data_IF_897639745953
#
_entry.id   IF_897639745953
#
_cell.length_a   1.000
_cell.length_b   1.000
_cell.length_c   1.000
_cell.angle_alpha   90.00
_cell.angle_beta   90.00
_cell.angle_gamma   90.00
#
_symmetry.space_group_name_H-M   'P 1'
#
loop_
_entity.id
_entity.type
_entity.pdbx_description
1 polymer ?
#
# COMPACT_ATOMS: atom_id res chain seq x y z
N UNK A 1 5.12 2.54 30.47
CA UNK A 1 4.91 3.43 29.36
C UNK A 1 5.58 2.84 28.31
N UNK A 2 4.48 2.40 27.60
CA UNK A 2 4.61 1.56 25.84
C UNK A 2 4.55 2.68 24.62
N UNK A 3 5.89 3.17 24.14
CA UNK A 3 6.04 3.85 23.23
C UNK A 3 5.22 3.20 22.35
N UNK A 4 4.43 4.46 21.31
CA UNK A 4 3.74 4.55 20.66
C UNK A 4 4.35 5.38 19.15
N UNK A 5 5.56 5.24 19.90
CA UNK A 5 6.65 6.37 18.47
C UNK A 5 6.53 5.14 17.44
N UNK A 6 6.79 5.36 16.45
CA UNK A 6 7.06 4.68 14.71
C UNK A 6 8.16 3.96 15.00
N UNK A 7 7.73 2.71 14.45
CA UNK A 7 9.14 1.89 14.72
C UNK A 7 9.80 2.49 13.42
N UNK A 8 11.00 3.56 13.61
CA UNK A 8 11.88 3.70 13.02
C UNK A 8 12.07 2.34 11.88
N UNK A 9 11.87 2.74 10.55
CA UNK A 9 12.21 0.98 9.70
C UNK A 9 13.81 1.35 9.57
N UNK A 10 14.30 1.01 10.55
CA UNK A 10 15.81 0.45 10.86
C UNK A 10 16.11 -0.88 10.44
N UNK A 11 16.52 -0.41 9.20
CA UNK A 11 16.76 -0.98 8.39
C UNK A 11 16.52 -1.80 6.58
N UNK A 12 17.37 -0.93 6.36
CA UNK A 12 17.59 -1.21 4.52
C UNK A 12 16.22 -1.61 3.91
N UNK A 13 15.51 -0.34 3.33
CA UNK A 13 15.12 0.24 2.39
C UNK A 13 15.15 -0.72 1.18
N UNK A 14 14.28 -1.23 0.78
CA UNK A 14 14.32 -2.42 -0.85
C UNK A 14 14.88 -1.00 -1.20
N UNK A 15 15.88 -0.88 -1.82
CA UNK A 15 17.16 -0.40 -2.84
C UNK A 15 16.07 0.26 -3.91
N UNK A 16 15.73 1.62 -3.54
CA UNK A 16 15.24 2.53 -4.22
C UNK A 16 13.94 3.05 -3.55
N UNK A 17 13.53 2.51 -2.37
CA UNK A 17 12.71 3.61 -1.29
C UNK A 17 13.54 4.12 0.08
N UNK A 18 14.72 4.48 0.04
CA UNK A 18 15.54 5.08 1.41
C UNK A 18 15.29 6.52 1.72
N UNK A 19 15.06 7.00 2.35
CA UNK A 19 14.98 8.31 3.06
C UNK A 19 13.65 9.13 2.87
N UNK A 20 13.70 10.33 3.72
CA UNK A 20 12.40 11.19 3.67
C UNK A 20 12.17 11.35 1.76
N UNK A 21 11.48 10.48 1.37
CA UNK A 21 11.14 10.99 0.31
C UNK A 21 10.03 11.93 0.36
N UNK A 22 9.38 12.70 -0.64
CA UNK A 22 7.74 12.87 -0.70
C UNK A 22 7.09 11.80 -1.19
N UNK A 23 5.63 11.67 -0.50
CA UNK A 23 4.22 10.56 -0.36
C UNK A 23 4.03 10.38 -1.92
N UNK A 24 4.24 11.14 -2.70
CA UNK A 24 3.90 11.19 -3.78
C UNK A 24 5.25 10.62 -4.75
N UNK A 25 6.44 11.18 -4.45
CA UNK A 25 7.52 10.29 -5.09
C UNK A 25 7.74 8.64 -4.64
N UNK A 26 7.60 8.70 -3.39
CA UNK A 26 7.27 6.78 -3.07
C UNK A 26 6.08 6.33 -3.82
N UNK A 27 5.15 7.08 -4.00
CA UNK A 27 3.64 6.30 -4.27
C UNK A 27 4.10 6.20 -6.15
N UNK A 28 5.10 7.16 -6.62
CA UNK A 28 5.91 6.98 -8.32
C UNK A 28 6.20 5.52 -8.29
N UNK A 29 7.48 5.50 -7.55
CA UNK A 29 8.16 4.19 -7.65
C UNK A 29 7.81 3.33 -6.71
N UNK A 30 6.71 3.08 -6.32
CA UNK A 30 5.91 1.90 -5.96
C UNK A 30 4.82 1.56 -7.25
N UNK A 31 4.02 2.30 -7.79
CA UNK A 31 3.44 2.39 -8.77
C UNK A 31 3.98 1.75 -10.23
N UNK A 32 4.94 1.75 -10.47
CA UNK A 32 6.21 1.55 -11.23
C UNK A 32 6.55 -0.03 -10.61
N UNK A 33 6.85 -0.11 -9.37
CA UNK A 33 6.96 -1.69 -9.31
C UNK A 33 6.11 -2.50 -9.20
N UNK A 34 4.57 -2.09 -8.75
CA UNK A 34 2.84 -2.59 -8.97
C UNK A 34 2.84 -2.70 -10.46
N UNK A 35 3.18 -1.47 -11.25
CA UNK A 35 3.03 -1.99 -13.22
C UNK A 35 3.78 -3.36 -13.66
N UNK A 36 5.22 -3.37 -12.92
CA UNK A 36 5.77 -4.44 -13.63
C UNK A 36 5.00 -5.64 -13.32
N UNK A 37 4.73 -5.36 -12.11
CA UNK A 37 4.13 -7.20 -11.56
C UNK A 37 2.96 -7.06 -11.94
N UNK A 38 2.01 -6.38 -12.43
CA UNK A 38 0.72 -6.43 -13.25
C UNK A 38 1.12 -6.87 -14.61
N UNK A 39 1.94 -6.52 -15.24
CA UNK A 39 2.52 -7.09 -16.20
C UNK A 39 3.37 -8.42 -16.86
N UNK A 40 3.41 -8.99 -15.45
CA UNK A 40 4.18 -10.52 -15.25
C UNK A 40 2.75 -11.18 -15.91
N UNK A 41 4.07 -12.25 -16.84
CA UNK A 41 3.41 -13.38 -17.07
C UNK A 41 3.12 -14.89 -16.12
N UNK A 42 3.64 -14.01 -14.88
CA UNK A 42 2.64 -14.84 -13.59
C UNK A 42 2.07 -14.66 -13.28
N UNK A 43 0.83 -15.08 -12.92
CA UNK A 43 -0.46 -14.80 -12.34
C UNK A 43 -0.73 -14.63 -11.08
N UNK A 44 0.35 -15.19 -10.02
CA UNK A 44 0.35 -15.79 -8.22
C UNK A 44 0.90 -13.64 -8.33
N UNK A 45 1.93 -12.84 -9.53
CA UNK A 45 2.66 -11.85 -9.48
C UNK A 45 1.18 -10.64 -9.99
N UNK A 46 0.63 -11.05 -10.87
CA UNK A 46 -0.36 -10.19 -11.80
C UNK A 46 -1.86 -10.04 -11.43
N UNK A 47 -2.22 -11.11 -10.97
CA UNK A 47 -3.84 -10.92 -10.36
C UNK A 47 -4.14 -10.10 -9.57
N UNK A 48 -4.02 -9.99 -8.33
CA UNK A 48 -3.48 -9.16 -7.31
C UNK A 48 -3.46 -7.70 -7.76
N UNK A 49 -2.63 -7.45 -8.38
CA UNK A 49 -2.47 -5.89 -9.25
C UNK A 49 -4.21 -5.33 -9.70
N UNK A 50 -4.21 -6.53 -10.87
CA UNK A 50 -5.29 -6.23 -11.92
C UNK A 50 -6.88 -6.37 -10.66
N UNK A 51 -6.22 -7.63 -9.80
CA UNK A 51 -7.71 -7.36 -8.67
C UNK A 51 -7.71 -5.45 -8.26
N UNK A 52 -7.00 -5.34 -7.83
CA UNK A 52 -6.88 -3.81 -7.01
C UNK A 52 -7.47 -2.99 -8.33
N UNK A 53 -7.00 -2.92 -9.35
CA UNK A 53 -7.13 -2.26 -10.55
C UNK A 53 -8.98 -2.05 -10.35
N UNK A 54 -9.40 -2.94 -11.07
CA UNK A 54 -10.73 -3.50 -11.04
C UNK A 54 -11.71 -3.08 -10.05
N UNK A 55 -11.06 -3.40 -8.70
CA UNK A 55 -12.13 -3.39 -7.62
C UNK A 55 -12.22 -1.60 -7.35
N UNK A 56 -10.88 -0.53 -7.89
CA UNK A 56 -10.99 1.05 -7.32
C UNK A 56 -11.38 1.07 -9.18
N UNK A 57 -12.09 0.60 -10.00
CA UNK A 57 -12.98 0.86 -11.32
C UNK A 57 -12.17 1.93 -12.07
N UNK A 58 -10.74 1.97 -11.92
CA UNK A 58 -10.06 2.60 -12.71
C UNK A 58 -10.51 2.33 -14.89
N UNK A 59 -10.41 1.10 -15.13
CA UNK A 59 -10.92 0.84 -16.44
C UNK A 59 -12.70 0.29 -15.75
N UNK A 60 -13.65 1.49 -16.14
CA UNK A 60 -14.86 0.93 -16.00
C UNK A 60 -15.22 -0.19 -16.87
N UNK A 61 -16.17 -1.26 -16.41
CA UNK A 61 -16.25 -2.45 -17.52
C UNK A 61 -15.54 -3.19 -17.92
N UNK A 62 -14.35 -3.47 -17.39
CA UNK A 62 -13.83 -4.74 -17.28
C UNK A 62 -13.60 -5.30 -16.17
N UNK A 63 -14.26 -6.86 -16.57
CA UNK A 63 -13.53 -7.63 -15.18
C UNK A 63 -12.18 -8.09 -15.53
N UNK A 64 -11.45 -8.62 -14.21
CA UNK A 64 -10.64 -9.23 -13.67
C UNK A 64 -10.07 -10.33 -15.22
N UNK A 65 -11.34 -11.13 -15.56
CA UNK A 65 -10.70 -12.06 -16.26
C UNK A 65 -10.45 -11.19 -18.38
N UNK A 66 -11.08 -10.50 -18.39
CA UNK A 66 -10.71 -9.38 -19.70
C UNK A 66 -9.39 -9.05 -19.28
N UNK A 67 -9.28 -8.21 -18.22
CA UNK A 67 -8.09 -7.37 -18.07
C UNK A 67 -7.04 -7.99 -17.99
N UNK A 68 -7.03 -9.21 -17.63
CA UNK A 68 -5.82 -10.48 -17.50
C UNK A 68 -5.25 -10.56 -19.09
N UNK A 69 -5.42 -10.86 -20.53
CA UNK A 69 -4.98 -10.76 -21.48
C UNK A 69 -4.70 -10.03 -21.90
N UNK A 70 -5.23 -9.06 -21.26
CA UNK A 70 -4.33 -7.42 -21.95
C UNK A 70 -3.84 -6.56 -21.03
N UNK A 71 -2.90 -6.95 -19.85
CA UNK A 71 -2.29 -6.61 -18.91
C UNK A 71 -0.86 -6.29 -19.20
N UNK A 72 -0.22 -6.67 -20.57
CA UNK A 72 0.71 -5.76 -21.48
C UNK A 72 0.19 -4.59 -21.66
N UNK A 73 -1.02 -3.78 -22.39
CA UNK A 73 -1.62 -2.86 -22.29
C UNK A 73 -1.54 -1.44 -21.20
N UNK A 74 -1.59 -2.02 -19.61
CA UNK A 74 -1.41 -1.38 -18.45
C UNK A 74 -0.53 -0.23 -19.02
N UNK A 75 -1.13 1.14 -18.29
CA UNK A 75 0.15 1.90 -18.43
C UNK A 75 0.11 2.56 -16.95
N UNK A 76 0.96 3.00 -16.43
CA UNK A 76 1.46 3.86 -14.94
C UNK A 76 0.66 4.78 -14.90
N UNK A 77 -0.54 5.40 -15.62
CA UNK A 77 -1.51 5.94 -14.97
C UNK A 77 -2.79 4.84 -14.40
N UNK A 78 -2.82 4.23 -15.00
CA UNK A 78 -4.17 3.29 -14.73
C UNK A 78 -3.87 2.59 -13.04
N UNK A 79 -2.32 2.57 -12.51
CA UNK A 79 -1.35 2.25 -11.15
C UNK A 79 -1.75 3.29 -10.12
N UNK A 80 -1.41 4.65 -10.77
CA UNK A 80 -1.18 5.92 -10.33
C UNK A 80 -3.11 5.79 -9.80
N UNK A 81 -3.51 6.17 -10.83
CA UNK A 81 -5.16 6.23 -10.38
C UNK A 81 -5.68 5.13 -9.25
N UNK A 82 -5.34 4.19 -9.53
CA UNK A 82 -5.67 2.88 -8.29
C UNK A 82 -5.40 3.30 -6.73
N UNK A 83 -4.23 3.75 -6.50
CA UNK A 83 -3.42 4.18 -5.41
C UNK A 83 -4.08 5.40 -4.75
N UNK A 84 -4.41 6.68 -5.60
CA UNK A 84 -5.18 7.49 -5.34
C UNK A 84 -6.09 7.18 -4.88
N UNK A 85 -7.26 6.27 -5.70
CA UNK A 85 -8.72 5.93 -5.39
C UNK A 85 -8.63 5.32 -4.24
N UNK A 86 -7.44 4.10 -3.69
CA UNK A 86 -7.41 3.43 -2.62
C UNK A 86 -6.65 4.53 -1.52
N UNK A 87 -6.25 5.55 -1.22
CA UNK A 87 -5.85 6.80 -0.64
C UNK A 87 -7.01 7.98 -0.33
N UNK A 88 -8.59 7.04 -0.68
CA UNK A 88 -9.24 8.16 -1.17
C UNK A 88 -9.50 9.55 -2.63
N UNK A 89 -8.86 9.24 -2.92
CA UNK A 89 -8.55 10.46 -3.82
C UNK A 89 -9.22 10.13 -5.02
N UNK A 90 -10.16 11.25 -5.73
CA UNK A 90 -10.55 10.53 -7.16
C UNK A 90 -9.73 10.87 -8.70
N UNK A 91 -8.60 11.04 -8.43
CA UNK A 91 -7.61 10.97 -9.50
C UNK A 91 -6.07 11.29 -8.67
N UNK A 92 -5.07 11.01 -9.54
CA UNK A 92 -3.63 11.27 -9.58
C UNK A 92 -3.16 12.22 -9.21
N UNK A 93 -3.97 13.01 -9.65
CA UNK A 93 -3.29 14.93 -9.74
C UNK A 93 -3.84 15.27 -8.48
N UNK A 94 -4.85 14.98 -8.13
CA UNK A 94 -5.59 15.47 -6.90
C UNK A 94 -4.63 14.82 -5.83
N UNK A 95 -4.36 13.79 -5.46
CA UNK A 95 -3.58 12.79 -4.81
C UNK A 95 -2.22 13.58 -5.17
N UNK A 96 -1.68 13.89 -5.66
CA UNK A 96 -0.32 14.16 -6.01
C UNK A 96 0.07 15.69 -5.56
N UNK A 97 -0.64 16.16 -5.30
CA UNK A 97 -0.85 17.43 -4.43
C UNK A 97 -1.31 17.32 -3.13
N UNK A 98 -1.91 16.78 -2.62
CA UNK A 98 -2.71 16.85 -1.41
C UNK A 98 -1.79 15.57 -0.28
N UNK A 99 -0.88 14.67 -1.06
CA UNK A 99 -0.38 13.56 -0.18
C UNK A 99 1.17 14.31 0.32
N UNK A 100 2.07 14.59 -0.18
CA UNK A 100 3.28 15.62 0.03
C UNK A 100 3.01 15.98 1.50
N UNK A 101 2.03 16.64 2.39
CA UNK A 101 1.88 17.14 3.49
C UNK A 101 1.26 16.39 4.66
N UNK A 102 0.71 15.45 4.27
CA UNK A 102 -0.07 13.89 5.18
C UNK A 102 1.68 13.73 5.32
N UNK A 103 1.01 13.23 6.97
CA UNK A 103 2.25 11.77 7.91
C UNK A 103 2.82 10.83 6.75
N UNK A 104 3.74 10.29 6.84
CA UNK A 104 4.10 9.30 6.05
C UNK A 104 3.30 8.02 6.40
N UNK A 105 2.85 7.49 7.88
CA UNK A 105 2.07 6.99 8.58
C UNK A 105 0.54 6.02 7.14
N UNK A 106 0.07 7.61 6.16
CA UNK A 106 -0.58 7.24 5.56
C UNK A 106 -0.10 5.94 4.68
N UNK A 107 0.98 6.01 4.49
CA UNK A 107 1.48 5.00 3.36
C UNK A 107 2.05 3.75 3.66
N UNK A 108 1.89 3.67 4.89
CA UNK A 108 2.18 2.11 5.76
C UNK A 108 1.69 1.13 5.28
N UNK A 109 0.68 0.97 4.83
CA UNK A 109 0.22 -0.30 4.18
C UNK A 109 0.73 -0.91 3.20
N UNK A 110 1.26 0.33 2.57
CA UNK A 110 2.46 0.03 1.44
C UNK A 110 3.64 -0.34 1.64
N UNK A 111 4.23 0.30 2.90
CA UNK A 111 5.72 -0.38 3.36
C UNK A 111 5.53 -1.33 3.70
N UNK A 112 4.38 -1.79 4.33
CA UNK A 112 3.84 -3.73 5.00
C UNK A 112 4.13 -4.13 3.98
N UNK A 113 3.92 -3.85 2.50
CA UNK A 113 3.41 -4.99 1.39
C UNK A 113 5.01 -5.36 0.97
N UNK A 114 6.02 -3.96 1.09
CA UNK A 114 7.46 -4.00 0.64
C UNK A 114 7.78 -4.87 1.51
N UNK A 115 7.57 -5.25 2.76
CA UNK A 115 8.00 -5.97 3.52
C UNK A 115 8.95 -5.38 4.58
N UNK A 116 8.99 -3.56 4.40
CA UNK A 116 9.70 -2.89 5.38
C UNK A 116 9.48 -3.13 6.40
N UNK A 117 8.85 -4.23 7.34
CA UNK A 117 8.36 -3.90 8.82
C UNK A 117 8.94 -6.06 9.09
N UNK A 118 9.14 -6.42 8.06
CA UNK A 118 9.69 -8.49 8.10
C UNK A 118 9.94 -8.33 9.09
N UNK A 119 10.81 -7.74 9.97
CA UNK A 119 12.16 -7.92 11.23
C UNK A 119 10.74 -7.70 12.58
N UNK A 120 9.59 -7.51 12.08
CA UNK A 120 8.94 -7.06 13.22
C UNK A 120 7.59 -8.23 13.20
N UNK A 121 7.32 -8.76 15.00
CA UNK A 121 5.98 -9.51 14.85
C UNK A 121 4.85 -9.03 14.00
N UNK A 122 3.90 -9.73 13.93
CA UNK A 122 2.76 -9.08 13.41
C UNK A 122 1.58 -10.05 14.09
N UNK A 123 0.12 -8.83 14.28
CA UNK A 123 -1.02 -9.60 14.83
C UNK A 123 -2.01 -9.40 14.13
N UNK A 124 -2.82 -9.83 13.56
CA UNK A 124 -3.50 -9.62 12.83
C UNK A 124 -5.05 -9.43 13.38
N UNK A 125 -6.14 -8.40 13.09
CA UNK A 125 -6.93 -7.92 13.68
C UNK A 125 -7.98 -7.98 12.76
N UNK A 126 -9.58 -8.24 12.63
CA UNK A 126 -10.45 -8.26 11.62
C UNK A 126 -10.96 -6.74 11.33
N UNK A 127 -10.37 -6.20 12.02
CA UNK A 127 -11.32 -4.44 12.02
C UNK A 127 -9.93 -3.47 12.95
N UNK A 128 -9.85 -2.26 12.97
CA UNK A 128 -9.44 -1.11 13.41
C UNK A 128 -9.77 -0.95 14.82
N UNK A 129 -10.62 -1.32 15.17
CA UNK A 129 -11.07 -1.43 16.77
C UNK A 129 -10.99 -2.43 17.50
N UNK A 130 -11.31 -3.46 17.22
CA UNK A 130 -10.53 -4.55 17.63
C UNK A 130 -8.98 -4.39 17.63
N UNK A 131 -8.57 -4.17 16.60
CA UNK A 131 -6.90 -3.54 16.93
C UNK A 131 -6.60 -2.55 17.89
N UNK A 132 -6.74 -1.53 17.69
CA UNK A 132 -7.33 -0.50 19.26
C UNK A 132 -6.89 -0.69 20.65
N UNK A 133 -8.46 -1.61 20.87
CA UNK A 133 -8.35 -2.03 21.82
C UNK A 133 -7.53 -3.01 22.50
N UNK A 134 -7.04 -3.99 21.95
CA UNK A 134 -5.76 -5.03 21.90
C UNK A 134 -4.01 -3.83 21.96
N UNK A 135 -4.26 -2.98 21.23
CA UNK A 135 -3.17 -1.53 21.44
C UNK A 135 -2.96 -1.30 22.51
N UNK A 136 -3.79 -0.99 23.24
CA UNK A 136 -3.92 -0.48 24.56
C UNK A 136 -3.20 -1.20 25.63
N UNK A 137 -3.69 -2.14 25.40
CA UNK A 137 -3.20 -3.25 26.92
C UNK A 137 -1.29 -3.55 26.06
N UNK A 138 -1.68 -3.85 24.98
CA UNK A 138 -0.41 -4.37 24.48
C UNK A 138 0.89 -3.82 24.20
N UNK A 139 0.27 -2.29 23.45
CA UNK A 139 1.50 -1.61 23.08
C UNK A 139 1.35 -1.86 21.16
N UNK A 140 2.24 -1.29 21.00
CA UNK A 140 2.92 -1.72 19.17
C UNK A 140 2.17 -0.74 18.27
N UNK A 141 2.38 -0.95 16.95
CA UNK A 141 2.16 0.33 16.12
C UNK A 141 1.30 -0.44 15.02
N UNK A 142 -0.13 -0.09 15.24
CA UNK A 142 -0.85 -0.21 14.16
C UNK A 142 -1.18 0.28 12.92
N UNK A 143 -1.04 -0.62 11.68
CA UNK A 143 -1.10 -0.19 10.19
C UNK A 143 -2.72 -0.87 9.42
N UNK A 144 -3.31 0.12 8.84
CA UNK A 144 -4.79 -0.09 8.67
C UNK A 144 -4.58 -0.89 7.53
N UNK A 145 -5.09 -2.27 6.96
CA UNK A 145 -5.06 -3.10 5.88
C UNK A 145 -6.44 -3.34 5.36
N UNK A 146 -6.67 -2.30 4.63
CA UNK A 146 -8.50 -2.73 3.90
C UNK A 146 -9.68 -2.28 5.09
N UNK A 147 -10.14 -3.31 5.54
CA UNK A 147 -11.03 -3.58 5.94
C UNK A 147 -10.32 -4.02 7.82
N UNK A 148 -8.84 -4.93 7.55
CA UNK A 148 -8.18 -5.70 9.01
C UNK A 148 -6.87 -4.49 8.87
N UNK A 149 -6.36 -5.04 10.29
CA UNK A 149 -5.28 -4.11 10.99
C UNK A 149 -4.10 -5.03 11.43
N UNK A 150 -3.14 -4.84 11.22
CA UNK A 150 -1.95 -5.37 11.64
C UNK A 150 -1.28 -4.97 12.54
N UNK A 151 -0.87 -5.12 14.09
CA UNK A 151 0.01 -4.53 15.05
C UNK A 151 1.07 -5.10 14.35
N UNK A 152 2.03 -4.37 14.99
CA UNK A 152 3.71 -4.53 14.43
C UNK A 152 4.26 -4.28 16.21
N UNK A 153 4.81 -5.74 16.29
CA UNK A 153 5.57 -5.51 18.11
C UNK A 153 7.15 -5.65 17.77
N UNK A 154 7.58 -5.12 18.06
CA UNK A 154 9.10 -5.22 18.52
C UNK A 154 10.10 -6.65 19.58
#
# INVERSE_FOLDING_TARGET
>A
MWSTQFPHAIHAAESGFGGTLPNSDFLRRYAKRLLRAARSERSSEALPILRRIVAMQVTPEISVAELYPLRASLQLKHVLHMLARELGYPSWEICSHKVDPQPSALLDRYRFELGMFRDFQTNWFPDMEIARDWQREHGGYLIAYGRQAVAILH
#
